data_IF_147131314034
#
_entry.id   IF_147131314034
#
_cell.length_a   1.000
_cell.length_b   1.000
_cell.length_c   1.000
_cell.angle_alpha   90.00
_cell.angle_beta   90.00
_cell.angle_gamma   90.00
#
_symmetry.space_group_name_H-M   'P 1'
#
loop_
_entity.id
_entity.type
_entity.pdbx_description
1 polymer ?
#
# COMPACT_ATOMS: atom_id res chain seq x y z
N UNK A 1 -1.01 -10.06 6.08
CA UNK A 1 -0.56 -11.25 6.12
C UNK A 1 -1.31 -12.37 6.68
N UNK A 2 -1.69 -12.47 7.80
CA UNK A 2 -2.21 -13.57 8.53
C UNK A 2 -3.75 -13.72 8.19
N UNK A 3 -4.38 -12.71 7.87
CA UNK A 3 -5.92 -12.60 7.82
C UNK A 3 -6.02 -13.20 6.05
N UNK A 4 -5.00 -12.88 5.21
CA UNK A 4 -4.92 -13.89 3.61
C UNK A 4 -4.90 -15.01 3.64
N UNK A 5 -4.14 -15.57 5.17
CA UNK A 5 -3.70 -17.23 5.42
C UNK A 5 -4.71 -17.55 5.79
N UNK A 6 -5.50 -17.18 7.13
CA UNK A 6 -6.58 -17.74 7.51
C UNK A 6 -7.88 -17.74 6.23
N UNK A 7 -8.14 -16.88 5.39
CA UNK A 7 -8.94 -17.04 4.54
C UNK A 7 -8.52 -17.62 3.40
N UNK A 8 -7.08 -18.14 3.14
CA UNK A 8 -6.69 -19.16 1.68
C UNK A 8 -6.94 -20.85 2.44
N UNK A 9 -7.08 -20.77 3.88
CA UNK A 9 -7.55 -21.89 4.59
C UNK A 9 -8.85 -22.57 4.57
N UNK A 10 -9.71 -21.14 5.04
CA UNK A 10 -11.05 -21.64 4.39
C UNK A 10 -11.57 -21.89 3.31
N UNK A 11 -11.36 -20.51 2.24
CA UNK A 11 -11.26 -21.30 1.07
C UNK A 11 -10.12 -20.49 0.29
N UNK A 12 -9.60 -21.63 -0.80
CA UNK A 12 -8.48 -21.49 -1.81
C UNK A 12 -8.41 -20.15 -2.50
N UNK A 13 -7.15 -19.23 -2.13
CA UNK A 13 -7.09 -17.86 -3.40
C UNK A 13 -7.61 -18.60 -4.77
N UNK A 14 -7.72 -17.80 -5.45
CA UNK A 14 -7.87 -18.23 -7.09
C UNK A 14 -6.66 -18.07 -7.60
N UNK A 15 -6.01 -18.31 -9.27
CA UNK A 15 -5.10 -17.95 -9.73
C UNK A 15 -4.80 -16.48 -10.04
N UNK A 16 -5.57 -15.76 -10.07
CA UNK A 16 -6.01 -14.13 -10.26
C UNK A 16 -6.31 -13.21 -9.15
N UNK A 17 -6.44 -14.17 -7.93
CA UNK A 17 -6.58 -12.73 -7.13
C UNK A 17 -4.98 -12.11 -6.40
N UNK A 18 -5.27 -10.81 -5.90
CA UNK A 18 -4.17 -10.11 -5.70
C UNK A 18 -4.39 -10.09 -4.18
N UNK A 19 -3.60 -9.53 -3.80
CA UNK A 19 -3.29 -8.66 -2.31
C UNK A 19 -3.12 -7.59 -2.10
N UNK A 20 -4.18 -7.11 -1.62
CA UNK A 20 -3.79 -5.11 -1.88
C UNK A 20 -4.81 -4.57 -0.33
N UNK A 21 -3.63 -3.39 -0.26
CA UNK A 21 -4.26 -2.60 0.57
C UNK A 21 -5.52 -1.28 0.40
N UNK A 22 -6.33 -1.20 1.04
CA UNK A 22 -7.36 -0.10 0.82
C UNK A 22 -7.02 0.67 -0.18
N UNK A 23 -5.25 0.99 -0.15
CA UNK A 23 -5.18 2.73 -0.49
C UNK A 23 -5.20 2.39 -1.87
N UNK A 24 -4.31 0.97 -1.88
CA UNK A 24 -3.94 0.46 -3.16
C UNK A 24 -4.98 0.27 -4.17
N UNK A 25 -6.22 -0.31 -3.39
CA UNK A 25 -7.09 -0.48 -3.94
C UNK A 25 -8.03 0.53 -4.65
N UNK A 26 -8.31 1.84 -3.87
CA UNK A 26 -8.58 3.42 -4.42
C UNK A 26 -7.64 3.50 -5.29
N UNK A 27 -6.81 3.48 -5.32
CA UNK A 27 -5.28 3.94 -6.21
C UNK A 27 -5.79 3.54 -7.99
N UNK A 28 -5.92 1.97 -7.83
CA UNK A 28 -6.48 1.42 -8.71
C UNK A 28 -7.57 2.03 -9.45
N UNK A 29 -8.44 2.14 -8.59
CA UNK A 29 -9.96 2.33 -9.05
C UNK A 29 -10.09 3.98 -9.85
N UNK A 30 -8.99 5.06 -9.23
CA UNK A 30 -8.51 6.10 -9.75
C UNK A 30 -7.91 6.01 -10.78
N UNK A 31 -7.27 4.98 -11.04
CA UNK A 31 -6.79 4.68 -12.43
C UNK A 31 -7.44 4.33 -13.80
N UNK A 32 -8.56 3.41 -13.34
CA UNK A 32 -9.40 2.92 -14.16
C UNK A 32 -9.30 1.68 -14.39
N UNK A 33 -8.34 0.79 -13.40
CA UNK A 33 -7.64 -0.53 -13.64
C UNK A 33 -7.47 -1.04 -13.07
N UNK A 34 -6.59 -2.39 -12.71
CA UNK A 34 -6.08 -3.51 -11.86
C UNK A 34 -5.12 -2.93 -10.81
N UNK A 35 -4.36 -3.01 -9.63
CA UNK A 35 -3.80 -2.45 -8.57
C UNK A 35 -2.51 -2.66 -9.29
N UNK A 36 -1.91 -1.20 -8.98
CA UNK A 36 -0.69 -0.38 -10.07
C UNK A 36 0.16 -0.32 -8.84
N UNK A 37 0.35 -1.01 -8.04
CA UNK A 37 1.41 -0.83 -6.20
C UNK A 37 1.06 -0.46 -5.26
N UNK A 38 1.68 -0.56 -4.16
CA UNK A 38 1.66 -0.26 -2.83
C UNK A 38 3.06 0.13 -2.45
N UNK A 39 2.48 1.45 -1.77
CA UNK A 39 3.98 2.23 -1.19
C UNK A 39 4.64 1.71 0.17
N UNK A 40 5.64 1.37 0.41
CA UNK A 40 6.60 0.63 1.29
C UNK A 40 5.86 0.71 2.30
N UNK A 41 5.40 2.03 3.08
CA UNK A 41 4.69 1.97 4.28
C UNK A 41 3.43 1.26 4.40
N UNK A 42 2.41 1.15 3.19
CA UNK A 42 1.58 -0.15 3.33
C UNK A 42 2.07 -1.32 2.89
N UNK A 43 3.10 -1.64 2.65
CA UNK A 43 3.62 -2.88 1.85
C UNK A 43 4.21 -3.34 3.41
N UNK A 44 4.55 -2.76 4.26
CA UNK A 44 5.30 -3.04 5.58
C UNK A 44 4.66 -4.09 5.98
N UNK A 45 3.66 -3.49 5.93
CA UNK A 45 1.96 -4.49 7.00
C UNK A 45 1.78 -5.89 6.34
N UNK A 46 2.50 -6.06 5.40
CA UNK A 46 2.47 -7.45 4.88
C UNK A 46 3.77 -8.21 5.16
N UNK A 47 5.01 -7.68 5.42
CA UNK A 47 6.25 -8.15 5.75
C UNK A 47 6.70 -7.98 4.76
N UNK A 48 7.00 -6.50 4.45
CA UNK A 48 7.79 -6.18 3.20
C UNK A 48 9.23 -5.27 3.98
N UNK A 49 10.26 -5.47 3.54
CA UNK A 49 11.42 -5.41 4.49
C UNK A 49 11.54 -3.56 3.59
N UNK A 50 11.64 -2.54 4.66
CA UNK A 50 12.05 -1.31 4.39
C UNK A 50 13.87 -0.94 4.07
N UNK A 51 14.48 -1.64 4.70
CA UNK A 51 15.75 -1.58 4.79
C UNK A 51 16.28 -2.71 3.57
N UNK A 52 15.99 -3.54 3.12
CA UNK A 52 16.39 -4.08 1.85
C UNK A 52 15.55 -3.52 0.60
N UNK A 53 14.35 -2.71 0.83
CA UNK A 53 13.66 -2.90 -0.53
C UNK A 53 13.30 -4.05 -0.77
N UNK A 54 12.55 -5.22 -0.14
CA UNK A 54 12.47 -6.62 -1.06
C UNK A 54 11.61 -7.07 0.14
N UNK A 55 10.37 -8.08 -0.26
CA UNK A 55 9.79 -9.12 0.68
C UNK A 55 11.00 -10.08 1.17
N UNK A 56 10.70 -10.46 2.31
CA UNK A 56 12.50 -11.64 2.72
C UNK A 56 11.72 -13.00 1.98
N UNK A 57 13.17 -13.39 2.36
CA UNK A 57 13.40 -15.21 1.29
C UNK A 57 12.22 -16.00 2.07
N UNK A 58 11.88 -16.01 3.36
CA UNK A 58 11.09 -16.74 3.76
C UNK A 58 9.61 -16.70 2.85
N UNK A 59 8.93 -15.42 2.71
CA UNK A 59 7.78 -14.84 1.93
C UNK A 59 7.59 -15.30 0.51
N UNK A 60 8.29 -16.24 -0.23
CA UNK A 60 8.79 -16.79 -1.79
C UNK A 60 9.24 -17.87 -1.68
N UNK A 61 9.19 -18.71 -0.64
CA UNK A 61 9.78 -20.54 -0.23
C UNK A 61 8.44 -21.05 0.20
N UNK A 62 9.24 -22.28 0.46
CA UNK A 62 7.60 -23.40 1.09
C UNK A 62 6.58 -22.84 0.71
N UNK A 63 5.62 -23.48 1.35
CA UNK A 63 3.75 -23.61 1.27
C UNK A 63 3.48 -21.87 0.96
N UNK A 64 4.25 -21.30 2.01
CA UNK A 64 3.92 -19.73 2.03
C UNK A 64 3.94 -19.21 1.05
N UNK A 65 5.33 -19.55 0.25
CA UNK A 65 5.44 -19.08 -1.01
C UNK A 65 4.96 -19.56 -2.22
N UNK A 66 4.43 -20.65 -1.98
CA UNK A 66 3.24 -21.09 -3.36
C UNK A 66 2.06 -20.28 -2.98
N UNK A 67 1.32 -19.91 -2.01
CA UNK A 67 0.12 -19.23 -1.60
C UNK A 67 0.87 -17.49 -2.21
N UNK A 68 1.60 -17.18 -1.96
CA UNK A 68 1.99 -15.80 -1.76
C UNK A 68 2.31 -15.35 -3.61
N UNK A 69 2.71 -16.20 -4.28
CA UNK A 69 3.49 -15.97 -5.55
C UNK A 69 2.92 -15.26 -6.87
N UNK A 70 2.95 -14.87 -6.55
CA UNK A 70 2.35 -13.57 -7.68
C UNK A 70 1.15 -12.43 -6.98
N UNK A 71 1.01 -12.54 -5.78
CA UNK A 71 -0.05 -12.03 -5.13
C UNK A 71 0.44 -10.71 -4.37
N UNK A 72 1.62 -10.72 -4.02
CA UNK A 72 2.17 -10.02 -3.72
C UNK A 72 2.23 -8.37 -4.15
N UNK A 73 2.19 -7.26 -4.10
CA UNK A 73 1.95 -6.25 -4.83
C UNK A 73 3.63 -5.81 -5.18
N UNK A 74 2.97 -5.01 -5.86
CA UNK A 74 4.65 -4.62 -6.77
C UNK A 74 5.02 -3.15 -5.65
N UNK A 75 5.95 -3.02 -4.93
CA UNK A 75 6.44 -2.11 -4.44
C UNK A 75 6.84 -1.08 -4.78
N UNK A 76 6.72 -0.09 -4.08
CA UNK A 76 7.04 1.41 -5.04
C UNK A 76 7.27 2.89 -3.64
N UNK A 77 8.34 3.28 -3.98
CA UNK A 77 8.39 4.39 -3.40
C UNK A 77 7.05 5.60 -2.92
N UNK A 78 6.59 5.81 -1.33
CA UNK A 78 5.72 7.25 -1.65
C UNK A 78 6.04 8.26 -2.09
N UNK A 79 5.16 8.78 -3.17
CA UNK A 79 5.01 9.43 -4.23
C UNK A 79 5.86 9.24 -5.58
N UNK A 80 5.77 7.85 -5.35
CA UNK A 80 6.18 7.36 -6.87
C UNK A 80 4.78 8.11 -7.77
N UNK A 81 5.14 8.04 -9.22
CA UNK A 81 3.62 8.30 -9.61
C UNK A 81 3.02 6.52 -9.84
N UNK A 82 1.95 6.00 -9.54
CA UNK A 82 1.06 4.91 -9.88
C UNK A 82 0.41 5.18 -11.20
N UNK A 83 0.01 6.33 -11.83
CA UNK A 83 -0.44 5.79 -12.95
C UNK A 83 -1.18 7.45 -13.13
N UNK A 84 -1.77 7.57 -14.64
CA UNK A 84 -2.83 8.96 -14.77
C UNK A 84 -4.00 8.51 -14.21
N UNK A 85 -5.00 9.96 -13.54
CA UNK A 85 -6.62 9.52 -13.45
C UNK A 85 -7.13 8.74 -14.67
N UNK A 86 -8.22 7.49 -14.29
CA UNK A 86 -8.49 7.72 -15.76
C UNK A 86 -9.51 8.79 -16.71
N UNK A 87 -10.04 8.54 -17.66
CA UNK A 87 -10.47 9.90 -18.33
C UNK A 87 -11.71 9.95 -18.02
N UNK A 88 -12.43 9.35 -18.12
CA UNK A 88 -13.80 9.06 -17.35
C UNK A 88 -13.92 10.26 -15.87
N UNK A 89 -13.15 9.61 -15.08
CA UNK A 89 -12.66 10.73 -14.03
C UNK A 89 -12.61 12.33 -14.33
N UNK A 90 -11.88 12.49 -15.23
CA UNK A 90 -11.05 13.69 -15.50
C UNK A 90 -12.72 14.55 -15.97
N UNK A 91 -13.40 13.91 -16.49
CA UNK A 91 -14.39 13.87 -17.20
C UNK A 91 -15.74 15.38 -16.34
N UNK A 92 -15.73 13.34 -14.96
CA UNK A 92 -17.03 13.39 -14.05
C UNK A 92 -16.55 14.61 -13.04
N UNK A 93 -15.56 14.45 -12.95
CA UNK A 93 -14.77 15.38 -11.44
C UNK A 93 -14.19 17.06 -12.10
N UNK A 94 -13.78 17.03 -12.95
CA UNK A 94 -13.16 18.35 -13.91
C UNK A 94 -12.22 18.21 -13.64
N UNK A 95 -11.04 17.07 -13.33
CA UNK A 95 -9.73 17.20 -13.07
C UNK A 95 -8.92 17.75 -14.07
N UNK A 96 -7.70 18.10 -14.17
CA UNK A 96 -6.72 18.36 -15.17
C UNK A 96 -6.58 16.81 -15.48
N UNK A 97 -6.27 16.58 -17.16
CA UNK A 97 -5.41 15.53 -17.59
C UNK A 97 -4.45 15.03 -17.45
N UNK A 98 -3.76 15.93 -17.23
CA UNK A 98 -2.17 15.68 -16.36
C UNK A 98 -2.44 15.18 -14.66
N UNK A 99 -3.44 15.15 -13.99
CA UNK A 99 -3.71 14.60 -12.76
C UNK A 99 -3.27 13.08 -12.28
N UNK A 100 -1.94 13.01 -11.39
CA UNK A 100 -1.49 11.83 -11.39
C UNK A 100 -1.66 11.08 -10.06
N UNK A 101 -2.06 9.98 -9.81
CA UNK A 101 -2.07 8.79 -8.52
C UNK A 101 -0.90 8.73 -8.03
N UNK A 102 0.03 9.29 -7.06
CA UNK A 102 1.09 8.69 -6.58
C UNK A 102 1.01 7.52 -5.19
N UNK A 103 2.15 7.28 -5.25
CA UNK A 103 1.80 6.17 -4.01
C UNK A 103 1.63 7.03 -2.72
N UNK A 104 1.32 6.19 -1.83
CA UNK A 104 0.36 7.08 -1.01
C UNK A 104 1.53 6.72 0.60
N UNK A 105 1.00 6.89 1.60
CA UNK A 105 1.43 6.61 2.82
C UNK A 105 0.04 5.96 3.69
N UNK A 106 0.74 5.70 5.47
CA UNK A 106 -0.47 5.35 6.18
C UNK A 106 -0.92 6.90 6.64
N UNK A 107 -2.13 6.66 7.24
CA UNK A 107 -2.61 7.42 8.38
C UNK A 107 -1.48 8.35 9.11
N UNK A 108 -1.38 7.57 9.92
CA UNK A 108 -0.27 7.72 10.95
C UNK A 108 1.04 8.19 10.52
N UNK A 109 1.35 7.61 9.56
CA UNK A 109 2.76 8.33 8.96
C UNK A 109 2.56 9.81 8.76
N UNK A 110 1.28 10.16 7.39
CA UNK A 110 0.73 11.34 6.81
C UNK A 110 0.45 12.11 7.78
N UNK A 111 0.19 12.16 8.88
CA UNK A 111 -0.14 12.69 10.10
C UNK A 111 1.57 12.98 10.74
N UNK A 112 2.33 12.30 10.95
CA UNK A 112 3.72 12.90 11.27
C UNK A 112 3.86 13.75 10.41
N UNK A 113 4.17 13.71 9.21
CA UNK A 113 4.44 14.76 8.15
C UNK A 113 3.65 16.35 8.01
N UNK A 114 2.29 16.08 8.43
CA UNK A 114 1.58 16.86 8.62
C UNK A 114 2.07 17.53 9.84
N UNK A 115 2.60 17.18 10.86
CA UNK A 115 3.06 17.70 12.28
C UNK A 115 4.13 19.04 12.03
N UNK A 116 4.97 18.94 10.87
CA UNK A 116 5.85 19.63 10.68
C UNK A 116 7.05 19.13 11.94
N UNK A 117 7.35 18.16 12.20
CA UNK A 117 8.41 17.37 12.50
C UNK A 117 9.50 16.52 11.19
N UNK A 118 10.84 16.79 11.25
CA UNK A 118 11.46 17.29 9.88
C UNK A 118 12.94 16.48 10.23
N UNK A 119 13.23 16.86 11.86
CA UNK A 119 14.63 16.92 12.24
C UNK A 119 14.39 15.15 13.10
N UNK A 120 15.61 14.77 13.25
CA UNK A 120 16.07 13.47 14.33
C UNK A 120 16.04 13.73 15.26
N UNK A 121 15.08 12.40 16.24
CA UNK A 121 14.90 13.17 17.79
C UNK A 121 13.38 14.04 17.91
N UNK A 122 13.16 14.67 16.78
CA UNK A 122 11.39 15.13 16.92
C UNK A 122 10.55 13.96 17.16
N UNK A 123 9.62 13.81 18.13
CA UNK A 123 8.35 13.11 17.89
C UNK A 123 6.82 13.60 18.16
N UNK A 124 6.04 13.08 17.66
CA UNK A 124 4.70 13.16 17.27
C UNK A 124 3.75 12.53 18.20
N UNK A 125 2.90 12.74 19.42
CA UNK A 125 2.24 12.53 20.01
C UNK A 125 0.78 12.73 19.70
N UNK A 126 0.02 11.67 19.59
CA UNK A 126 -1.46 11.61 18.55
C UNK A 126 -2.62 11.51 19.57
N UNK A 127 -3.06 12.17 20.72
CA UNK A 127 -4.07 11.60 22.16
C UNK A 127 -5.56 11.58 21.17
N UNK A 128 -5.92 10.21 20.46
CA UNK A 128 -7.24 10.07 20.42
C UNK A 128 -7.83 9.06 21.04
N UNK A 129 -8.81 8.38 20.43
CA UNK A 129 -9.36 7.09 20.97
C UNK A 129 -8.38 6.12 21.47
N UNK A 130 -7.17 6.17 21.02
CA UNK A 130 -6.02 5.27 21.46
C UNK A 130 -4.68 6.66 21.40
N UNK A 131 -3.60 6.59 22.10
CA UNK A 131 -2.65 7.09 22.09
C UNK A 131 -1.73 6.17 20.94
N UNK A 132 -0.98 7.31 20.05
CA UNK A 132 0.37 7.03 19.52
C UNK A 132 0.49 8.08 19.52
N UNK A 133 1.96 7.51 19.54
CA UNK A 133 3.90 8.22 19.60
C UNK A 133 4.54 7.49 18.33
N UNK A 134 4.95 8.76 17.83
CA UNK A 134 5.89 8.54 16.58
C UNK A 134 6.80 9.14 16.66
#
# INVERSE_FOLDING_TARGET
LAKVLAWHCEDSLLPNEVIVHQADFVAAQLCGGPPVGSDWNNALKLGFDVSTLEYPPWMSSGALGEVLKGRLPQVVRPGAVLGQIDSALVERYGLPSSCQVLGGTTDSIAAFIASGATSIGEAVTSLGSTLAIK
#
